data_IF_627604476676
#
_entry.id   IF_627604476676
#
_cell.length_a   1.000
_cell.length_b   1.000
_cell.length_c   1.000
_cell.angle_alpha   90.00
_cell.angle_beta   90.00
_cell.angle_gamma   90.00
#
_symmetry.space_group_name_H-M   'P 1'
#
loop_
_entity.id
_entity.type
_entity.pdbx_description
1 polymer ?
#
# COMPACT_ATOMS: atom_id res chain seq x y z
N UNK A 1 12.12 15.45 -13.01
CA UNK A 1 10.97 13.97 -13.09
C UNK A 1 10.16 14.47 -11.72
N UNK A 2 8.58 14.03 -11.79
CA UNK A 2 7.95 14.14 -10.87
C UNK A 2 7.67 12.47 -9.62
N UNK A 3 8.13 12.75 -8.42
CA UNK A 3 8.16 12.06 -7.89
C UNK A 3 6.84 11.20 -6.57
N UNK A 4 6.31 10.34 -6.16
CA UNK A 4 4.80 10.10 -5.68
C UNK A 4 5.19 9.24 -4.80
N UNK A 5 5.15 9.23 -3.35
CA UNK A 5 4.81 7.96 -2.52
C UNK A 5 4.09 8.51 -1.14
N UNK A 6 3.47 6.85 -0.54
CA UNK A 6 2.67 7.24 0.26
C UNK A 6 3.56 6.29 1.48
N UNK A 7 2.95 7.36 2.50
CA UNK A 7 3.15 6.70 4.04
C UNK A 7 2.10 6.32 5.21
N UNK A 8 2.21 5.76 6.09
CA UNK A 8 1.99 5.10 7.38
C UNK A 8 2.47 5.46 8.73
N UNK A 9 1.37 6.90 9.34
CA UNK A 9 2.36 6.91 10.68
C UNK A 9 1.22 6.46 11.63
N UNK A 10 1.43 6.05 12.78
CA UNK A 10 0.82 5.76 13.92
C UNK A 10 0.87 7.14 14.73
N UNK A 11 -0.71 7.26 15.22
CA UNK A 11 -1.36 8.18 16.47
C UNK A 11 -0.78 8.13 17.36
N UNK A 12 -0.19 6.94 17.91
CA UNK A 12 -0.15 6.92 19.27
C UNK A 12 1.72 6.95 19.30
N UNK A 13 2.38 7.53 20.24
CA UNK A 13 3.97 7.42 20.37
C UNK A 13 4.64 6.23 21.29
N UNK A 14 3.32 5.47 21.63
CA UNK A 14 3.65 4.16 22.51
C UNK A 14 4.63 3.12 21.72
N UNK A 15 5.87 2.61 22.00
CA UNK A 15 5.69 1.17 20.81
C UNK A 15 5.77 0.18 21.94
N UNK A 16 3.88 -0.24 21.97
CA UNK A 16 4.00 -1.46 22.53
C UNK A 16 4.26 -2.64 22.11
N UNK A 17 3.81 -3.64 22.67
CA UNK A 17 4.81 -5.22 22.08
C UNK A 17 4.09 -6.04 21.31
N UNK A 18 2.93 -5.53 21.10
CA UNK A 18 1.67 -6.16 19.88
C UNK A 18 2.15 -5.16 18.50
N UNK A 19 2.32 -3.87 18.65
CA UNK A 19 2.98 -2.75 17.53
C UNK A 19 3.87 -3.20 16.99
N UNK A 20 5.17 -3.91 17.68
CA UNK A 20 6.35 -4.00 17.95
C UNK A 20 6.26 -5.21 16.86
N UNK A 21 5.48 -6.09 17.46
CA UNK A 21 5.69 -7.55 16.88
C UNK A 21 4.53 -7.43 15.39
N UNK A 22 3.83 -7.06 15.44
CA UNK A 22 3.28 -6.90 14.21
C UNK A 22 4.18 -5.74 12.93
N UNK A 23 4.61 -4.85 13.22
CA UNK A 23 5.28 -4.46 12.63
C UNK A 23 6.62 -5.18 12.32
N UNK A 24 7.58 -5.59 13.13
CA UNK A 24 8.61 -7.05 12.22
C UNK A 24 8.14 -8.17 11.45
N UNK A 25 6.82 -8.95 11.70
CA UNK A 25 6.01 -9.44 10.88
C UNK A 25 6.47 -9.07 9.32
N UNK A 26 5.96 -7.59 9.00
CA UNK A 26 6.15 -6.70 8.08
C UNK A 26 7.51 -6.17 7.46
N UNK A 27 8.31 -6.12 8.33
CA UNK A 27 9.72 -5.49 8.16
C UNK A 27 10.92 -6.16 8.60
N UNK A 28 11.06 -7.39 8.02
CA UNK A 28 12.21 -8.69 9.17
C UNK A 28 13.19 -8.49 8.64
N UNK A 29 13.47 -7.21 8.32
CA UNK A 29 14.99 -6.55 7.96
C UNK A 29 15.02 -5.20 8.52
N UNK A 30 13.89 -5.16 9.23
CA UNK A 30 14.37 -3.33 10.68
C UNK A 30 14.04 -3.64 12.26
N UNK A 31 15.40 -3.64 13.15
CA UNK A 31 15.42 -4.29 14.26
C UNK A 31 13.97 -3.36 14.95
N UNK A 32 14.19 -4.02 15.85
CA UNK A 32 12.97 -4.10 17.33
C UNK A 32 13.20 -2.51 17.51
N UNK A 33 14.48 -1.72 17.94
CA UNK A 33 15.03 -0.83 18.13
C UNK A 33 14.90 0.12 17.16
N UNK A 34 15.01 0.33 16.28
CA UNK A 34 14.57 1.00 14.58
C UNK A 34 12.89 1.43 14.56
N UNK A 35 12.47 0.30 14.84
CA UNK A 35 10.93 0.34 14.65
C UNK A 35 10.35 1.07 16.32
N UNK A 36 10.53 1.06 17.55
CA UNK A 36 10.63 2.09 18.60
C UNK A 36 10.75 3.34 17.93
N UNK A 37 11.82 3.72 17.33
CA UNK A 37 12.21 5.06 17.27
C UNK A 37 11.66 5.83 16.18
N UNK A 38 11.42 4.99 15.44
CA UNK A 38 9.66 5.59 14.35
C UNK A 38 8.98 5.83 15.28
N UNK A 39 7.81 5.17 15.84
CA UNK A 39 6.77 5.23 16.46
C UNK A 39 7.28 6.25 17.41
N UNK A 40 8.36 6.09 18.42
CA UNK A 40 8.29 7.24 19.52
C UNK A 40 8.72 9.14 18.78
N UNK A 41 8.87 8.79 17.41
CA UNK A 41 9.22 9.93 16.98
C UNK A 41 8.02 10.20 15.99
N UNK A 42 7.18 9.61 15.85
CA UNK A 42 5.94 9.84 15.18
C UNK A 42 6.27 9.80 13.50
N UNK A 43 7.61 8.45 12.87
CA UNK A 43 7.82 9.17 12.01
C UNK A 43 7.03 7.86 11.19
N UNK A 44 7.30 7.79 9.96
CA UNK A 44 6.26 6.94 9.03
C UNK A 44 7.39 5.37 9.62
N UNK A 45 6.16 4.36 9.84
CA UNK A 45 6.48 3.02 9.97
C UNK A 45 6.25 2.30 9.11
N UNK A 46 5.78 2.92 7.91
CA UNK A 46 5.41 2.51 6.17
C UNK A 46 6.01 3.37 5.30
N UNK A 47 6.16 3.29 4.37
CA UNK A 47 6.30 4.19 3.23
C UNK A 47 6.51 3.42 2.25
N UNK A 48 6.17 3.77 0.84
CA UNK A 48 6.21 3.06 -0.17
C UNK A 48 7.05 3.55 -0.61
N UNK A 49 7.99 2.57 -1.72
CA UNK A 49 9.45 2.68 -2.56
C UNK A 49 8.93 3.02 -3.63
N UNK A 50 9.06 4.28 -4.34
CA UNK A 50 8.55 3.99 -5.85
C UNK A 50 9.43 3.21 -6.79
N UNK A 51 10.85 2.59 -6.45
CA UNK A 51 11.17 1.13 -6.91
C UNK A 51 10.52 0.16 -6.98
N UNK A 52 9.75 -0.46 -6.50
CA UNK A 52 8.79 -1.16 -5.96
C UNK A 52 7.36 -1.18 -6.31
N UNK A 53 7.19 -2.30 -7.35
CA UNK A 53 6.04 -2.60 -7.68
C UNK A 53 5.28 -3.16 -6.18
N UNK A 54 3.68 -2.70 -6.25
CA UNK A 54 2.86 -3.45 -4.93
C UNK A 54 2.64 -2.38 -4.03
N UNK A 55 3.63 -0.70 -3.46
CA UNK A 55 3.62 -0.31 -2.35
C UNK A 55 1.79 -0.03 -1.96
N UNK A 56 1.01 -0.02 -3.02
CA UNK A 56 0.23 0.73 -2.02
C UNK A 56 -0.64 -0.58 -1.68
N UNK A 57 -0.81 -1.96 -2.17
CA UNK A 57 -1.50 -3.05 -1.43
C UNK A 57 -0.56 -3.47 -0.19
N UNK A 58 1.14 -3.33 -0.08
CA UNK A 58 1.18 -3.56 0.92
C UNK A 58 0.94 -2.73 1.90
N UNK A 59 0.72 -1.16 1.51
CA UNK A 59 0.02 -0.08 2.68
C UNK A 59 -1.24 -0.66 3.07
N UNK A 60 -2.20 -1.09 1.81
CA UNK A 60 -3.46 -1.63 2.88
C UNK A 60 -3.76 -2.59 3.59
N UNK A 61 -2.67 -3.86 3.07
CA UNK A 61 -2.82 -4.80 4.05
C UNK A 61 -2.14 -4.66 5.36
N UNK A 62 -0.97 -3.66 5.51
CA UNK A 62 -0.70 -3.33 6.96
C UNK A 62 -1.46 -2.72 7.80
N UNK A 63 -2.51 -1.70 6.63
CA UNK A 63 -3.45 -0.89 7.61
C UNK A 63 -4.82 -1.54 7.95
N UNK A 64 -5.36 -2.76 6.96
CA UNK A 64 -5.79 -3.89 7.57
C UNK A 64 -5.47 -4.63 9.14
N UNK A 65 -4.45 -4.92 9.21
CA UNK A 65 -4.10 -5.33 10.53
C UNK A 65 -3.78 -4.69 11.46
N UNK A 66 -3.10 -3.11 11.68
CA UNK A 66 -3.57 -2.22 12.11
C UNK A 66 -5.44 -2.25 13.00
N UNK A 67 -6.49 -1.92 11.71
CA UNK A 67 -7.33 -2.05 12.17
C UNK A 67 -7.99 -2.97 12.98
N UNK A 68 -7.49 -4.70 12.75
CA UNK A 68 -7.64 -5.87 13.47
C UNK A 68 -6.99 -5.53 14.60
N UNK A 69 -6.26 -4.97 14.76
CA UNK A 69 -5.33 -5.07 16.14
C UNK A 69 -5.89 -3.68 16.94
N UNK A 70 -6.79 -2.58 16.38
CA UNK A 70 -7.36 -0.93 17.16
C UNK A 70 -6.39 -0.79 17.28
N UNK A 71 -5.22 -0.33 16.24
CA UNK A 71 -4.38 0.50 16.63
C UNK A 71 -4.35 1.67 15.34
N UNK A 72 -4.72 2.84 15.78
CA UNK A 72 -5.42 3.80 15.01
C UNK A 72 -3.86 4.51 14.40
N UNK A 73 -4.17 4.93 13.21
CA UNK A 73 -3.47 5.26 12.23
C UNK A 73 -3.78 6.44 11.36
N UNK A 74 -2.66 7.46 10.74
CA UNK A 74 -2.65 8.78 10.10
C UNK A 74 -2.17 8.02 8.29
N UNK A 75 -2.34 8.70 7.57
CA UNK A 75 -1.83 8.25 5.97
C UNK A 75 -1.65 9.70 5.80
N UNK A 76 -0.47 9.26 4.94
CA UNK A 76 -0.19 10.49 4.05
C UNK A 76 -0.02 10.30 2.96
N UNK A 77 -0.23 11.22 1.61
CA UNK A 77 0.97 11.33 0.58
C UNK A 77 2.29 12.54 0.37
N UNK A 78 2.83 11.89 -0.35
CA UNK A 78 3.83 12.68 -0.70
C UNK A 78 4.17 13.09 -2.10
N UNK A 79 5.09 14.20 -2.28
CA UNK A 79 5.25 14.36 -4.27
C UNK A 79 6.43 15.42 -3.89
N UNK A 80 7.39 15.58 -4.87
CA UNK A 80 8.31 16.33 -5.24
C UNK A 80 8.23 16.49 -6.62
N UNK A 81 8.53 17.63 -7.58
CA UNK A 81 9.63 17.59 -8.90
C UNK A 81 10.77 17.93 -8.11
N UNK A 82 11.58 16.71 -8.54
CA UNK A 82 13.17 16.42 -8.35
C UNK A 82 13.62 17.74 -9.18
N UNK A 83 15.00 18.02 -8.29
CA UNK A 83 15.33 17.68 -6.78
C UNK A 83 14.80 18.84 -5.75
N UNK A 84 13.17 19.71 -5.78
CA UNK A 84 12.67 19.94 -4.98
C UNK A 84 12.31 19.10 -3.57
N UNK A 85 12.37 19.76 -2.01
CA UNK A 85 11.58 18.69 -0.97
C UNK A 85 10.57 18.30 -1.56
N UNK A 86 10.43 16.78 -0.37
CA UNK A 86 9.43 16.94 -0.59
C UNK A 86 7.81 16.95 0.44
N UNK A 87 6.88 17.48 -0.74
CA UNK A 87 5.46 17.66 -0.10
C UNK A 87 5.40 16.92 0.48
N UNK A 88 4.52 17.06 2.35
CA UNK A 88 3.67 15.91 2.69
C UNK A 88 2.44 16.52 3.05
N UNK A 89 1.39 15.54 2.25
CA UNK A 89 -0.12 15.79 2.57
C UNK A 89 -0.79 15.09 3.37
N UNK A 90 -1.76 15.18 4.55
CA UNK A 90 -2.21 14.14 5.09
C UNK A 90 -3.47 13.67 4.07
N UNK A 91 -3.86 12.37 4.43
CA UNK A 91 -4.48 11.73 2.99
C UNK A 91 -5.59 11.08 3.69
N UNK A 92 -7.02 11.02 3.06
CA UNK A 92 -8.20 9.96 3.34
C UNK A 92 -8.50 8.68 3.16
N UNK A 93 -8.72 8.01 4.16
CA UNK A 93 -8.60 6.45 4.00
C UNK A 93 -9.37 6.76 3.08
N UNK A 94 -10.68 7.22 2.65
CA UNK A 94 -11.34 7.51 1.45
C UNK A 94 -10.32 7.29 0.23
N UNK A 95 -9.73 8.47 0.33
CA UNK A 95 -8.69 8.76 -1.33
C UNK A 95 -7.95 7.54 -1.29
N UNK A 96 -7.39 7.16 -0.72
CA UNK A 96 -6.71 6.25 -0.39
C UNK A 96 -7.07 4.73 -0.99
N UNK A 97 -8.52 4.40 -0.34
CA UNK A 97 -9.69 3.40 -0.89
C UNK A 97 -9.91 3.90 -2.29
N UNK A 98 -10.30 5.06 -3.25
CA UNK A 98 -10.70 5.17 -4.17
C UNK A 98 -9.16 4.67 -5.63
N UNK A 99 -7.93 5.12 -4.96
CA UNK A 99 -6.56 4.85 -5.44
C UNK A 99 -6.67 3.43 -5.65
N UNK A 100 -6.80 2.64 -5.06
CA UNK A 100 -6.67 1.20 -5.10
C UNK A 100 -7.82 0.39 -5.93
N UNK A 101 -9.04 1.03 -5.74
CA UNK A 101 -10.06 0.84 -6.86
C UNK A 101 -9.59 0.73 -8.43
N UNK A 102 -9.26 2.45 -8.48
CA UNK A 102 -8.94 2.87 -9.69
C UNK A 102 -7.75 2.00 -10.39
N UNK A 103 -6.51 1.66 -9.16
CA UNK A 103 -5.60 0.82 -10.12
C UNK A 103 -5.69 -0.58 -10.48
N UNK A 104 -7.18 -1.52 -9.71
CA UNK A 104 -7.91 -2.62 -9.88
C UNK A 104 -8.37 -2.39 -11.35
N UNK A 105 -8.96 -1.10 -11.53
CA UNK A 105 -9.66 -1.10 -12.90
C UNK A 105 -9.24 -1.36 -14.12
N UNK A 106 -7.70 -0.04 -13.61
CA UNK A 106 -6.54 -0.26 -14.60
C UNK A 106 -6.05 -1.44 -14.81
N UNK A 107 -5.66 -2.01 -14.07
CA UNK A 107 -5.03 -3.79 -14.37
C UNK A 107 -5.97 -4.47 -14.94
N UNK A 108 -7.38 -4.61 -14.83
CA UNK A 108 -8.50 -5.42 -15.42
C UNK A 108 -8.73 -4.63 -16.83
N UNK A 109 -8.38 -3.79 -17.02
CA UNK A 109 -8.29 -3.13 -18.54
C UNK A 109 -7.20 -3.33 -19.30
N UNK A 110 -5.95 -3.49 -18.71
CA UNK A 110 -4.62 -4.14 -19.09
C UNK A 110 -4.85 -5.44 -19.23
N UNK A 111 -5.06 -6.40 -18.33
CA UNK A 111 -5.23 -7.62 -18.54
C UNK A 111 -6.28 -7.76 -19.96
N UNK A 112 -7.58 -7.50 -19.89
CA UNK A 112 -8.55 -7.66 -21.46
C UNK A 112 -8.06 -7.03 -22.43
N UNK A 113 -6.92 -6.01 -21.97
CA UNK A 113 -5.94 -5.43 -23.59
C UNK A 113 -5.50 -6.85 -23.96
N UNK A 114 -4.50 -7.22 -23.38
CA UNK A 114 -3.56 -8.51 -23.42
C UNK A 114 -4.65 -9.48 -24.30
N UNK A 115 -5.49 -10.06 -23.52
CA UNK A 115 -6.45 -11.13 -24.60
C UNK A 115 -6.94 -10.58 -25.77
N UNK A 116 -7.50 -9.16 -26.17
CA UNK A 116 -7.76 -9.03 -27.10
C UNK A 116 -6.35 -8.72 -28.06
N UNK A 117 -5.58 -8.82 -27.95
CA UNK A 117 -4.09 -8.54 -28.43
C UNK A 117 -3.59 -9.61 -28.57
N UNK A 118 -3.61 -10.73 -28.26
CA UNK A 118 -3.10 -11.80 -28.26
C UNK A 118 -4.39 -13.01 -28.70
N UNK A 119 -5.49 -13.15 -28.36
CA UNK A 119 -6.26 -14.22 -28.56
C UNK A 119 -7.75 -12.98 -30.13
N UNK A 120 -7.38 -12.20 -30.17
CA UNK A 120 -8.56 -11.24 -30.70
C UNK A 120 -9.59 -11.22 -30.18
N UNK A 121 -10.14 -11.69 -28.82
CA UNK A 121 -11.45 -11.58 -27.98
C UNK A 121 -11.07 -12.15 -27.08
N UNK A 122 -12.23 -11.51 -26.21
CA UNK A 122 -12.05 -12.12 -24.78
C UNK A 122 -13.00 -13.38 -24.07
N UNK A 123 -12.22 -14.63 -24.01
CA UNK A 123 -13.45 -15.60 -23.79
C UNK A 123 -14.20 -15.44 -22.33
N UNK A 124 -15.49 -16.17 -22.19
CA UNK A 124 -15.70 -16.34 -20.81
C UNK A 124 -14.60 -16.93 -19.90
N UNK A 125 -14.07 -17.70 -19.79
CA UNK A 125 -12.77 -18.25 -19.15
C UNK A 125 -11.96 -17.43 -19.04
N UNK A 126 -11.14 -17.18 -19.79
CA UNK A 126 -10.31 -16.05 -19.79
C UNK A 126 -10.45 -14.75 -18.79
N UNK A 127 -11.64 -13.95 -19.07
CA UNK A 127 -12.96 -13.10 -17.92
C UNK A 127 -12.76 -14.11 -16.71
N UNK A 128 -13.16 -15.15 -16.07
CA UNK A 128 -13.33 -15.52 -15.48
C UNK A 128 -11.84 -15.77 -14.04
N UNK A 129 -10.99 -15.85 -15.45
CA UNK A 129 -9.57 -15.64 -14.86
C UNK A 129 -9.18 -14.74 -14.45
N UNK A 130 -9.46 -13.59 -15.35
CA UNK A 130 -9.10 -12.51 -14.59
C UNK A 130 -9.44 -11.72 -13.15
N UNK A 131 -10.95 -12.18 -13.41
CA UNK A 131 -11.32 -11.54 -11.85
C UNK A 131 -11.06 -12.77 -11.01
N UNK A 132 -10.61 -13.76 -11.16
CA UNK A 132 -10.09 -14.43 -10.01
C UNK A 132 -8.67 -14.34 -9.61
N UNK A 133 -8.06 -13.69 -10.85
CA UNK A 133 -6.57 -13.16 -10.53
C UNK A 133 -6.83 -11.98 -9.65
N UNK A 134 -7.69 -10.86 -10.19
CA UNK A 134 -8.06 -9.52 -9.54
C UNK A 134 -8.62 -10.25 -7.58
N UNK A 135 -9.03 -11.08 -7.87
CA UNK A 135 -9.83 -11.62 -6.08
C UNK A 135 -8.94 -12.12 -5.54
N UNK A 136 -7.91 -12.55 -5.81
CA UNK A 136 -6.64 -13.35 -5.05
C UNK A 136 -5.80 -12.05 -4.72
N UNK A 137 -5.60 -11.22 -5.55
CA UNK A 137 -4.66 -10.73 -5.47
C UNK A 137 -5.22 -9.30 -4.03
N UNK A 138 -6.41 -9.26 -3.65
CA UNK A 138 -7.48 -8.59 -2.93
C UNK A 138 -7.51 -9.46 -1.19
N UNK A 139 -7.08 -10.80 -1.69
CA UNK A 139 -7.30 -11.71 -0.59
C UNK A 139 -6.00 -12.34 -0.08
N UNK A 140 -5.02 -12.56 -0.73
CA UNK A 140 -3.79 -13.17 -0.53
C UNK A 140 -2.94 -12.29 0.46
N UNK A 141 -3.42 -10.78 0.47
CA UNK A 141 -2.69 -9.71 1.38
C UNK A 141 -2.98 -9.35 2.41
#
# INVERSE_FOLDING_TARGET
>A
MFEHRYGIKLKTATADAAILKLLRKHFPNQSLSELRGKIQARDYVFLSDMEKYDGERRMAKLLREFDKAGIETELFEEHRYTPAPWQSEPMSREFFHNILQRNREIERETMLGIEREVEGFVSPEAMADIEEELRNQDEEY
#
